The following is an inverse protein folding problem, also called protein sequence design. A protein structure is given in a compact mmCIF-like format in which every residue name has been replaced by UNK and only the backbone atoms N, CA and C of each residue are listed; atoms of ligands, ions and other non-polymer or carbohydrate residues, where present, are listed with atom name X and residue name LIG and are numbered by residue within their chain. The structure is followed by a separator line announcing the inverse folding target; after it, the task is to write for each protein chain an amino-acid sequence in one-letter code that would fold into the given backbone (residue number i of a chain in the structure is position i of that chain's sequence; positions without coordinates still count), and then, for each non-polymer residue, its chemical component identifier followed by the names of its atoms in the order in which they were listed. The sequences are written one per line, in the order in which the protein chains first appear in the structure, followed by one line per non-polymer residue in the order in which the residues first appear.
data_IF_097895086591
#
_entry.id   IF_097895086591
#
_cell.length_a   1.000
_cell.length_b   1.000
_cell.length_c   1.000
_cell.angle_alpha   90.00
_cell.angle_beta   90.00
_cell.angle_gamma   90.00
#
_symmetry.space_group_name_H-M   'P 1'
#
loop_
_entity.id
_entity.type
_entity.pdbx_description
1 polymer ?
#
# COMPACT_ATOMS: atom_id res chain seq x y z
N UNK A 1 -4.46 -17.23 6.46
CA UNK A 1 -5.46 -16.66 7.31
C UNK A 1 -4.31 -15.17 8.42
N UNK A 2 -5.16 -14.51 8.63
CA UNK A 2 -4.26 -13.27 9.28
C UNK A 2 -4.91 -13.65 10.15
N UNK A 3 -4.32 -13.49 11.46
CA UNK A 3 -4.50 -13.23 13.01
C UNK A 3 -5.20 -11.92 13.02
N UNK A 4 -6.53 -11.95 13.46
CA UNK A 4 -7.16 -10.80 13.44
C UNK A 4 -6.87 -10.03 14.30
N UNK A 5 -6.38 -10.82 15.66
CA UNK A 5 -6.53 -10.23 17.57
C UNK A 5 -5.56 -9.16 17.88
N UNK A 6 -5.18 -8.44 16.76
CA UNK A 6 -4.57 -6.95 16.95
C UNK A 6 -5.13 -6.23 16.66
N UNK A 7 -6.42 -6.05 16.08
CA UNK A 7 -7.06 -5.16 15.91
C UNK A 7 -7.84 -4.50 17.05
N UNK A 8 -7.97 -4.99 17.57
CA UNK A 8 -8.58 -4.58 18.96
C UNK A 8 -7.69 -3.39 19.80
N UNK A 9 -6.61 -3.10 19.22
CA UNK A 9 -5.83 -2.07 19.72
C UNK A 9 -5.23 -1.20 18.71
N UNK A 10 -6.04 -0.95 17.35
CA UNK A 10 -6.04 0.01 16.15
C UNK A 10 -6.74 0.99 16.30
N UNK A 11 -6.75 2.55 16.31
CA UNK A 11 -7.50 3.50 16.39
C UNK A 11 -8.99 3.41 15.86
N UNK A 12 -9.93 3.50 15.69
CA UNK A 12 -11.23 3.17 15.00
C UNK A 12 -11.12 3.03 13.98
N UNK A 13 -10.83 3.81 12.89
CA UNK A 13 -10.65 4.21 11.79
C UNK A 13 -10.05 3.05 10.87
N UNK A 14 -8.57 3.29 11.69
CA UNK A 14 -7.58 2.40 11.08
C UNK A 14 -8.08 0.50 11.22
N UNK A 15 -9.10 0.85 12.38
CA UNK A 15 -9.44 -0.80 12.14
C UNK A 15 -10.68 -1.09 11.54
N UNK A 16 -11.53 0.03 11.01
CA UNK A 16 -12.60 0.11 10.36
C UNK A 16 -12.27 -0.32 8.65
N UNK A 17 -10.56 0.44 8.13
CA UNK A 17 -10.50 -0.26 7.17
C UNK A 17 -9.60 -1.84 6.76
N UNK A 18 -9.15 -2.04 7.81
CA UNK A 18 -8.99 -3.35 7.72
C UNK A 18 -9.78 -4.35 7.56
N UNK A 19 -10.86 -4.29 8.16
CA UNK A 19 -12.46 -4.80 8.00
C UNK A 19 -12.86 -5.12 6.85
N UNK A 20 -12.97 -3.91 6.10
CA UNK A 20 -13.78 -3.26 4.61
C UNK A 20 -12.03 -4.18 3.99
N UNK A 21 -10.91 -4.01 3.98
CA UNK A 21 -10.18 -4.40 2.70
C UNK A 21 -9.99 -6.14 3.06
N UNK A 22 -10.10 -6.88 4.34
CA UNK A 22 -10.23 -8.28 4.19
C UNK A 22 -11.34 -8.51 4.23
N UNK A 23 -12.60 -7.76 3.95
CA UNK A 23 -13.98 -8.52 3.30
C UNK A 23 -14.27 -8.87 2.12
N UNK A 24 -13.18 -7.13 1.31
CA UNK A 24 -12.76 -7.20 -0.34
C UNK A 24 -12.54 -8.88 -0.66
N UNK A 25 -11.37 -8.84 -0.03
CA UNK A 25 -10.76 -10.21 -0.36
C UNK A 25 -11.60 -11.53 0.00
N UNK A 26 -12.63 -11.59 0.70
CA UNK A 26 -13.63 -12.71 1.06
C UNK A 26 -14.94 -13.23 -0.15
N UNK A 27 -14.81 -11.72 -0.84
CA UNK A 27 -15.70 -11.34 -1.75
C UNK A 27 -15.23 -12.33 -3.18
N UNK A 28 -13.96 -12.82 -3.55
CA UNK A 28 -13.84 -13.57 -4.33
C UNK A 28 -13.80 -15.02 -4.54
N UNK A 29 -14.70 -15.25 -2.93
CA UNK A 29 -15.02 -16.88 -3.05
C UNK A 29 -16.36 -17.30 -2.49
N UNK A 30 -17.11 -15.91 -2.28
CA UNK A 30 -18.63 -17.21 -2.02
C UNK A 30 -19.53 -15.95 -2.41
N UNK A 31 -20.48 -16.19 -3.59
CA UNK A 31 -21.61 -15.46 -4.22
C UNK A 31 -23.01 -15.25 -3.41
N UNK A 32 -22.18 -15.16 -2.14
CA UNK A 32 -23.34 -14.58 -1.06
C UNK A 32 -23.80 -13.04 -0.42
N UNK A 33 -24.90 -12.85 -0.51
CA UNK A 33 -25.44 -11.91 -0.57
C UNK A 33 -25.18 -10.79 0.72
N UNK A 34 -24.91 -9.53 0.62
CA UNK A 34 -24.53 -8.60 1.06
C UNK A 34 -25.82 -8.48 2.88
N UNK A 35 -25.27 -9.11 3.62
CA UNK A 35 -25.90 -8.85 4.78
C UNK A 35 -24.83 -7.98 5.54
N UNK A 36 -25.55 -6.39 4.78
CA UNK A 36 -25.38 -5.42 5.69
C UNK A 36 -25.58 -5.50 7.21
N UNK A 37 -24.93 -6.08 7.81
CA UNK A 37 -24.53 -5.40 9.47
C UNK A 37 -24.88 -3.88 9.31
N UNK A 38 -25.74 -3.32 9.57
CA UNK A 38 -26.15 -1.87 10.14
C UNK A 38 -25.14 -1.31 11.00
N UNK A 39 -23.98 -0.81 10.82
CA UNK A 39 -22.54 -0.69 11.90
C UNK A 39 -23.55 1.05 11.92
N UNK A 40 -24.17 1.33 12.90
CA UNK A 40 -23.91 2.48 13.02
C UNK A 40 -22.79 3.26 13.91
N UNK A 41 -22.76 4.16 12.60
CA UNK A 41 -21.73 5.41 13.10
C UNK A 41 -21.62 6.14 14.16
N UNK A 42 -21.06 5.81 15.33
CA UNK A 42 -20.72 6.67 16.03
C UNK A 42 -19.52 7.57 15.42
N UNK A 43 -20.10 8.72 15.17
CA UNK A 43 -19.36 9.99 14.40
C UNK A 43 -18.31 10.08 15.39
N UNK A 44 -16.51 10.20 14.70
CA UNK A 44 -15.54 10.18 15.47
C UNK A 44 -15.91 11.66 16.57
N UNK A 45 -15.37 11.20 17.72
CA UNK A 45 -15.89 12.17 18.90
C UNK A 45 -14.65 13.57 18.34
N UNK A 46 -15.53 14.84 18.71
CA UNK A 46 -14.40 15.69 17.92
C UNK A 46 -13.22 15.66 18.97
N UNK A 47 -13.06 14.88 19.85
CA UNK A 47 -11.47 14.27 21.05
C UNK A 47 -10.97 13.22 20.43
N UNK A 48 -10.42 13.08 19.42
CA UNK A 48 -9.26 12.72 18.18
C UNK A 48 -8.49 13.93 18.73
N UNK A 49 -7.63 13.48 20.42
CA UNK A 49 -5.95 14.21 20.54
C UNK A 49 -5.04 14.12 18.92
N UNK A 50 -4.93 14.90 18.66
CA UNK A 50 -3.61 14.42 17.79
C UNK A 50 -2.97 13.28 17.97
N UNK A 51 -2.72 12.74 17.01
CA UNK A 51 -2.08 11.36 17.10
C UNK A 51 -1.06 11.44 17.75
N UNK A 52 -0.86 10.35 19.11
CA UNK A 52 -0.31 10.51 20.23
C UNK A 52 1.11 9.48 19.55
N UNK A 53 1.12 8.71 18.42
CA UNK A 53 1.65 8.21 17.77
C UNK A 53 2.36 8.10 16.59
N UNK A 54 3.74 8.49 16.11
CA UNK A 54 3.66 8.19 14.49
C UNK A 54 3.58 6.80 14.42
N UNK A 55 2.89 6.16 14.88
CA UNK A 55 2.89 4.46 14.54
C UNK A 55 1.97 4.15 14.04
N UNK A 56 0.91 4.65 14.20
CA UNK A 56 -0.77 4.30 13.76
C UNK A 56 -0.41 5.32 12.49
N UNK A 57 0.10 6.47 12.22
CA UNK A 57 0.23 6.83 10.83
C UNK A 57 0.75 5.89 9.71
N UNK A 58 1.84 5.07 10.46
CA UNK A 58 2.99 4.16 9.65
C UNK A 58 2.14 2.82 9.51
N UNK A 59 1.20 2.39 9.84
CA UNK A 59 -0.17 1.51 10.24
C UNK A 59 -0.75 1.60 8.94
N UNK A 60 -1.51 2.99 9.05
CA UNK A 60 -2.25 3.74 7.71
C UNK A 60 -1.51 3.76 6.71
N UNK A 61 -0.65 4.02 6.76
CA UNK A 61 0.13 3.92 5.14
C UNK A 61 -0.05 3.07 4.84
N UNK A 62 0.52 1.66 5.29
CA UNK A 62 0.85 0.29 4.95
C UNK A 62 -0.31 0.17 4.38
N UNK A 63 -1.49 -0.06 5.38
CA UNK A 63 -2.74 -0.66 4.86
C UNK A 63 -3.16 0.05 3.85
N UNK A 64 -3.17 1.14 3.31
CA UNK A 64 -3.59 2.38 2.14
C UNK A 64 -2.95 1.77 1.12
N UNK A 65 -1.24 1.80 1.29
CA UNK A 65 -0.15 1.23 0.17
C UNK A 65 -0.93 -0.35 -0.21
N UNK A 66 -0.81 -0.84 1.07
CA UNK A 66 -1.45 -2.79 0.73
C UNK A 66 -2.62 -2.65 -0.46
N UNK A 67 -3.73 -1.98 -0.04
CA UNK A 67 -5.01 -1.80 -0.40
C UNK A 67 -4.85 -1.12 -2.29
N UNK A 68 -3.93 -0.33 -2.51
CA UNK A 68 -3.83 0.17 -3.38
C UNK A 68 -3.03 -0.75 -4.46
N UNK A 69 -2.26 -1.49 -3.90
CA UNK A 69 -1.67 -2.47 -4.67
C UNK A 69 -2.51 -3.43 -5.29
N UNK A 70 -3.47 -4.23 -4.49
CA UNK A 70 -4.38 -4.90 -4.73
C UNK A 70 -5.56 -4.48 -5.58
N UNK A 71 -5.74 -3.19 -5.70
CA UNK A 71 -6.54 -2.80 -6.55
C UNK A 71 -5.97 -2.99 -7.91
N UNK A 72 -4.32 -2.10 -7.87
CA UNK A 72 -3.83 -1.88 -9.35
C UNK A 72 -3.49 -3.38 -9.77
N UNK A 73 -3.61 -4.35 -9.04
CA UNK A 73 -3.18 -5.61 -9.13
C UNK A 73 -4.16 -6.52 -9.96
N UNK A 74 -5.83 -5.98 -9.54
CA UNK A 74 -6.74 -6.39 -10.51
C UNK A 74 -7.19 -5.83 -11.50
N UNK A 75 -7.83 -7.10 -12.47
CA UNK A 75 -8.23 -6.67 -14.03
C UNK A 75 -9.19 -5.80 -14.03
N UNK A 76 -8.90 -4.70 -15.39
CA UNK A 76 -9.60 -3.26 -15.51
C UNK A 76 -10.95 -3.46 -15.31
N UNK A 77 -11.78 -4.88 -15.55
CA UNK A 77 -13.16 -4.87 -15.55
C UNK A 77 -13.76 -5.07 -13.82
N UNK A 78 -13.04 -5.90 -13.20
CA UNK A 78 -13.30 -5.81 -11.60
C UNK A 78 -13.12 -4.37 -10.91
N UNK A 79 -11.71 -3.80 -11.41
CA UNK A 79 -11.53 -2.47 -10.59
C UNK A 79 -12.72 -1.67 -11.10
N UNK A 80 -13.46 -1.15 -12.44
CA UNK A 80 -14.54 -0.35 -12.43
C UNK A 80 -15.47 -1.12 -11.69
N UNK A 81 -16.08 -2.30 -11.61
CA UNK A 81 -16.79 -2.52 -11.03
C UNK A 81 -16.56 -2.16 -9.29
N UNK A 82 -15.95 -2.74 -8.42
CA UNK A 82 -15.43 -2.23 -7.20
C UNK A 82 -15.56 -0.28 -7.39
N UNK A 83 -15.30 0.23 -8.24
CA UNK A 83 -15.46 1.44 -8.13
C UNK A 83 -16.59 2.15 -8.35
N UNK A 84 -17.65 1.41 -9.01
CA UNK A 84 -18.94 1.86 -9.10
C UNK A 84 -19.83 1.66 -7.71
N UNK A 85 -19.19 0.29 -6.82
CA UNK A 85 -19.34 -0.41 -6.09
C UNK A 85 -19.77 0.73 -4.61
N UNK A 86 -20.57 0.66 -3.92
CA UNK A 86 -20.94 1.43 -2.42
C UNK A 86 -19.60 1.30 -1.69
N UNK A 87 -19.23 0.49 -1.93
CA UNK A 87 -17.92 0.01 -0.97
C UNK A 87 -17.10 1.42 -1.24
N UNK A 88 -16.68 1.12 -2.22
CA UNK A 88 -15.56 2.20 -2.85
C UNK A 88 -15.75 3.90 -2.49
N UNK A 89 -17.62 4.33 -2.31
CA UNK A 89 -17.95 4.81 -1.77
C UNK A 89 -17.21 5.67 -0.30
N UNK A 90 -17.84 4.31 0.24
CA UNK A 90 -16.94 4.39 1.86
C UNK A 90 -16.11 4.40 2.27
N UNK A 91 -15.09 3.79 1.35
CA UNK A 91 -13.44 4.24 1.32
C UNK A 91 -13.15 5.09 0.62
N UNK A 92 -13.56 5.57 0.12
CA UNK A 92 -13.03 6.87 -0.17
C UNK A 92 -13.45 8.48 0.73
N UNK A 93 -14.45 8.06 1.04
CA UNK A 93 -14.88 8.73 2.63
C UNK A 93 -14.28 8.80 3.60
N UNK A 94 -13.83 7.28 3.99
CA UNK A 94 -13.47 7.41 4.92
C UNK A 94 -11.50 7.48 4.63
N UNK A 95 -10.87 7.48 3.30
CA UNK A 95 -9.65 8.42 2.45
C UNK A 95 -9.97 9.74 2.82
N UNK A 96 -10.73 10.53 2.56
CA UNK A 96 -10.69 11.98 2.77
C UNK A 96 -10.70 12.73 4.29
N UNK A 97 -11.91 11.71 5.30
CA UNK A 97 -11.64 12.13 6.74
C UNK A 97 -9.94 11.85 6.94
N UNK A 98 -9.50 10.90 6.69
CA UNK A 98 -8.26 10.46 6.97
C UNK A 98 -7.25 11.77 6.60
N UNK A 99 -7.33 11.88 5.34
CA UNK A 99 -6.56 12.82 4.41
C UNK A 99 -6.57 14.48 5.46
N UNK A 100 -7.75 14.65 5.73
CA UNK A 100 -7.92 16.24 6.48
C UNK A 100 -7.00 15.52 8.24
N UNK A 101 -7.35 14.54 8.42
CA UNK A 101 -6.69 14.25 9.31
C UNK A 101 -5.09 14.54 9.18
N UNK A 102 -4.63 14.11 8.25
CA UNK A 102 -3.20 13.92 8.21
C UNK A 102 -2.00 14.85 7.47
N UNK A 103 -3.46 16.00 7.14
CA UNK A 103 -3.10 17.23 6.36
C UNK A 103 -1.54 17.70 6.78
N UNK A 104 -1.03 17.49 8.09
CA UNK A 104 -0.14 18.42 8.42
C UNK A 104 1.21 17.29 8.20
N UNK A 105 1.07 16.39 7.82
CA UNK A 105 1.90 15.03 7.83
C UNK A 105 2.01 14.93 5.92
N UNK A 106 2.65 15.56 5.65
CA UNK A 106 3.08 15.54 3.69
C UNK A 106 3.27 13.94 3.81
N UNK A 107 4.37 13.39 4.37
CA UNK A 107 4.25 12.21 3.87
C UNK A 107 3.13 10.89 3.83
N UNK A 108 2.61 11.35 4.92
CA UNK A 108 0.76 10.79 4.97
C UNK A 108 0.20 10.32 3.53
N UNK A 109 -0.01 11.70 3.92
CA UNK A 109 -0.93 12.34 2.92
C UNK A 109 -0.27 11.85 1.39
N UNK A 110 0.68 12.08 0.71
CA UNK A 110 1.41 11.14 -0.01
C UNK A 110 0.95 9.84 -0.48
N UNK A 111 1.13 9.33 0.64
CA UNK A 111 0.72 7.55 1.04
C UNK A 111 -0.60 6.89 0.72
N UNK A 112 -1.43 8.45 0.74
CA UNK A 112 -3.09 8.05 1.49
C UNK A 112 -3.88 8.41 -0.34
N UNK A 113 -2.99 9.60 -1.78
CA UNK A 113 -4.02 10.23 -2.36
C UNK A 113 -3.81 9.38 -3.43
N UNK A 114 -2.30 8.72 -3.93
CA UNK A 114 -3.08 7.44 -4.96
C UNK A 114 -3.88 6.50 -4.97
N UNK A 115 -3.93 6.24 -3.82
CA UNK A 115 -5.60 5.36 -3.53
C UNK A 115 -6.74 5.76 -3.80
N UNK A 116 -6.76 7.22 -3.84
CA UNK A 116 -8.11 8.10 -3.76
C UNK A 116 -8.40 8.01 -5.49
N UNK A 117 -6.86 8.89 -6.18
CA UNK A 117 -7.20 9.22 -7.47
C UNK A 117 -7.59 7.57 -8.17
N UNK A 118 -7.07 6.21 -7.71
CA UNK A 118 -7.68 5.28 -8.48
C UNK A 118 -8.68 4.54 -7.89
N UNK A 119 -9.40 5.14 -6.79
CA UNK A 119 -11.07 4.86 -6.62
C UNK A 119 -11.41 5.37 -7.47
N UNK A 120 -10.81 6.98 -7.65
CA UNK A 120 -12.01 8.18 -8.57
C UNK A 120 -11.69 7.25 -10.20
N UNK A 121 -11.04 6.40 -10.46
CA UNK A 121 -10.35 5.89 -11.68
C UNK A 121 -9.64 7.01 -12.38
N UNK A 122 -8.71 7.74 -11.79
CA UNK A 122 -7.68 8.35 -12.58
C UNK A 122 -6.66 7.83 -12.10
N UNK A 123 -7.01 6.48 -12.67
CA UNK A 123 -5.31 5.60 -12.34
C UNK A 123 -4.16 6.26 -12.78
N UNK A 124 -4.18 6.41 -14.33
CA UNK A 124 -2.80 7.33 -14.77
C UNK A 124 -2.74 8.38 -13.99
N UNK A 125 -3.01 8.91 -13.21
CA UNK A 125 -2.51 10.00 -12.38
C UNK A 125 -1.81 9.77 -10.84
N UNK A 126 -2.38 8.66 -10.73
CA UNK A 126 -2.39 7.76 -9.53
C UNK A 126 -0.70 7.25 -9.45
N UNK A 127 0.37 8.45 -9.67
CA UNK A 127 1.98 8.38 -9.68
C UNK A 127 1.93 7.44 -10.62
N UNK A 128 3.44 7.68 -11.45
CA UNK A 128 3.70 6.43 -12.55
C UNK A 128 3.67 5.02 -11.97
N UNK A 129 2.63 3.94 -12.63
CA UNK A 129 2.58 2.95 -11.95
C UNK A 129 4.29 1.83 -12.05
N UNK A 130 4.86 2.47 -12.46
CA UNK A 130 6.25 2.23 -12.96
C UNK A 130 7.25 2.28 -11.34
N UNK A 131 6.96 3.46 -10.86
CA UNK A 131 7.74 4.00 -9.58
C UNK A 131 6.58 2.91 -7.91
N UNK A 132 5.72 2.54 -8.27
CA UNK A 132 4.88 1.52 -7.66
C UNK A 132 5.71 0.42 -7.43
N UNK A 133 5.65 -0.27 -8.57
CA UNK A 133 5.81 -1.50 -9.07
C UNK A 133 7.29 -1.64 -9.13
N UNK A 134 8.63 -0.53 -9.00
CA UNK A 134 9.80 -0.63 -8.61
C UNK A 134 9.91 -1.34 -7.29
N UNK A 135 9.02 -0.73 -6.63
CA UNK A 135 9.13 -1.62 -4.98
C UNK A 135 8.79 -2.67 -4.45
N UNK A 136 8.46 -3.02 -5.72
CA UNK A 136 7.55 -4.50 -5.47
C UNK A 136 8.74 -5.28 -6.38
N UNK A 137 9.41 -4.63 -7.42
CA UNK A 137 10.85 -6.01 -8.10
C UNK A 137 11.74 -6.17 -7.77
N UNK A 138 11.90 -5.36 -6.30
CA UNK A 138 12.95 -5.69 -5.62
C UNK A 138 12.86 -6.64 -4.66
N UNK A 139 11.86 -7.70 -5.00
CA UNK A 139 11.52 -8.98 -4.11
C UNK A 139 11.95 -10.40 -4.89
N UNK A 140 11.71 -10.33 -6.16
CA UNK A 140 10.86 -11.50 -7.50
C UNK A 140 11.89 -10.63 -8.97
N UNK A 141 13.20 -9.89 -8.58
CA UNK A 141 14.12 -9.71 -9.88
C UNK A 141 15.55 -8.64 -9.04
N UNK A 142 15.85 -8.62 -10.31
CA UNK A 142 17.27 -7.47 -10.09
C UNK A 142 16.89 -6.16 -10.32
N UNK A 143 17.37 -5.44 -8.61
CA UNK A 143 16.80 -4.03 -8.50
C UNK A 143 17.41 -3.10 -9.74
N UNK A 144 18.43 -3.55 -10.66
CA UNK A 144 18.70 -2.61 -11.30
C UNK A 144 17.98 -2.26 -12.73
N UNK A 145 17.89 -1.50 -12.70
CA UNK A 145 16.71 -0.49 -13.69
C UNK A 145 17.15 -1.25 -15.28
N UNK A 146 15.92 -1.72 -15.85
CA UNK A 146 16.54 -2.07 -17.60
C UNK A 146 17.13 -3.60 -17.34
N UNK A 147 17.17 -3.98 -16.42
CA UNK A 147 17.49 -5.79 -16.08
C UNK A 147 15.79 -6.19 -15.80
N UNK A 148 15.87 -7.44 -17.00
CA UNK A 148 14.92 -8.18 -17.31
C UNK A 148 15.07 -9.57 -16.30
N UNK A 149 15.97 -9.99 -15.28
CA UNK A 149 16.09 -10.96 -15.02
C UNK A 149 15.30 -11.32 -13.51
N UNK A 150 15.02 -12.37 -13.27
CA UNK A 150 13.83 -12.71 -12.59
C UNK A 150 14.80 -14.24 -11.62
N UNK A 151 13.75 -14.22 -10.38
CA UNK A 151 14.55 -15.54 -9.44
C UNK A 151 14.34 -16.67 -10.62
N UNK A 152 13.54 -16.88 -11.31
CA UNK A 152 13.39 -17.80 -12.39
C UNK A 152 13.97 -18.16 -13.14
N UNK A 153 14.95 -16.78 -13.81
CA UNK A 153 15.40 -16.71 -15.08
C UNK A 153 17.29 -16.44 -14.67
N UNK A 154 17.52 -16.50 -13.75
CA UNK A 154 19.00 -16.17 -12.98
C UNK A 154 18.73 -16.34 -11.45
N UNK A 155 19.95 -16.50 -10.76
CA UNK A 155 20.85 -16.56 -9.57
C UNK A 155 20.41 -15.25 -9.13
N UNK A 156 19.84 -14.97 -8.22
CA UNK A 156 19.59 -13.56 -7.91
C UNK A 156 20.41 -13.88 -5.79
N UNK A 157 21.09 -12.38 -5.95
CA UNK A 157 21.60 -12.73 -4.39
C UNK A 157 21.22 -11.83 -3.54
N UNK A 158 20.94 -11.65 -3.01
CA UNK A 158 20.27 -10.42 -1.45
C UNK A 158 21.75 -9.02 -1.29
N UNK A 159 21.45 -7.69 -1.03
CA UNK A 159 22.26 -6.89 -0.59
C UNK A 159 23.29 -7.84 0.62
N UNK A 160 24.15 -8.05 0.88
CA UNK A 160 24.59 -8.24 2.12
C UNK A 160 24.36 -7.13 3.58
N UNK A 161 24.06 -5.80 2.85
CA UNK A 161 23.49 -4.38 3.36
C UNK A 161 22.04 -4.76 4.04
N UNK A 162 21.29 -4.41 2.71
CA UNK A 162 19.79 -4.01 3.00
C UNK A 162 18.79 -5.20 3.46
N UNK A 163 19.49 -6.40 2.81
CA UNK A 163 18.37 -8.10 2.55
C UNK A 163 17.23 -7.77 1.30
N UNK A 164 17.04 -6.73 1.28
CA UNK A 164 15.73 -6.41 0.20
C UNK A 164 15.61 -5.95 -1.01
N UNK A 165 17.12 -5.83 -1.36
CA UNK A 165 17.37 -5.73 -2.90
C UNK A 165 17.82 -7.21 -3.48
N UNK A 166 17.30 -7.53 -4.36
CA UNK A 166 17.96 -8.55 -5.03
C UNK A 166 18.90 -8.29 -6.61
N UNK A 167 20.47 -8.86 -6.59
CA UNK A 167 20.70 -8.33 -7.87
C UNK A 167 21.58 -9.52 -8.71
N UNK A 168 22.06 -9.57 -9.92
CA UNK A 168 21.90 -10.65 -10.30
C UNK A 168 23.24 -10.95 -10.64
N UNK A 169 24.58 -9.85 -10.04
CA UNK A 169 25.29 -9.32 -10.30
C UNK A 169 25.82 -8.40 -9.57
N UNK A 170 26.96 -8.16 -9.52
CA UNK A 170 27.93 -7.16 -8.47
C UNK A 170 28.30 -6.05 -8.96
N UNK A 171 27.75 -6.37 -10.40
CA UNK A 171 28.11 -4.49 -11.84
C UNK A 171 26.91 -4.14 -11.22
N UNK A 172 25.66 -4.75 -11.09
CA UNK A 172 24.41 -4.26 -11.06
C UNK A 172 24.28 -3.66 -9.25
N UNK A 173 24.36 -4.42 -8.79
CA UNK A 173 25.25 -3.70 -7.50
C UNK A 173 25.66 -2.03 -7.76
N UNK A 174 26.76 -1.93 -8.25
CA UNK A 174 27.56 -1.37 -8.00
C UNK A 174 26.86 0.03 -9.14
N UNK A 175 26.54 0.12 -10.11
CA UNK A 175 25.43 0.84 -11.23
C UNK A 175 24.27 1.22 -10.24
N UNK A 176 23.49 0.47 -9.54
CA UNK A 176 22.22 0.96 -8.65
C UNK A 176 22.81 1.72 -7.39
N UNK A 177 23.85 1.34 -6.95
CA UNK A 177 24.49 1.91 -5.91
C UNK A 177 24.60 3.27 -6.01
N UNK A 178 25.14 3.62 -7.14
CA UNK A 178 25.47 5.50 -7.58
C UNK A 178 24.53 5.87 -8.85
N UNK A 179 23.27 4.98 -8.79
CA UNK A 179 22.17 5.63 -9.84
C UNK A 179 22.31 6.53 -9.04
N UNK A 180 21.56 8.10 -10.72
CA UNK A 180 21.63 9.30 -10.55
C UNK A 180 20.19 9.71 -10.53
N UNK A 181 19.24 8.98 -10.28
CA UNK A 181 17.84 8.89 -10.69
C UNK A 181 17.36 8.33 -9.04
N UNK A 182 17.90 7.27 -8.46
CA UNK A 182 17.59 6.29 -7.23
C UNK A 182 18.19 5.47 -6.97
N UNK A 183 19.72 6.26 -6.03
CA UNK A 183 20.84 5.39 -5.76
C UNK A 183 20.05 4.65 -4.63
N UNK A 184 20.55 3.80 -4.50
CA UNK A 184 20.42 2.34 -3.64
C UNK A 184 21.63 2.93 -2.35
N UNK A 185 22.27 3.45 -2.45
CA UNK A 185 23.09 4.02 -1.19
C UNK A 185 21.66 5.00 -0.32
N UNK A 186 20.96 5.77 -0.75
CA UNK A 186 20.25 6.50 -0.36
C UNK A 186 19.16 6.27 0.71
N UNK A 187 19.19 5.13 1.01
CA UNK A 187 17.99 3.83 1.31
C UNK A 187 18.61 2.47 2.11
N UNK A 188 19.35 2.36 1.36
CA UNK A 188 20.17 0.66 2.14
C UNK A 188 20.35 1.04 3.66
N UNK A 189 20.85 2.20 4.07
CA UNK A 189 20.92 2.55 5.27
C UNK A 189 19.67 2.51 6.57
N UNK A 190 18.46 3.13 6.18
CA UNK A 190 17.19 2.97 6.55
C UNK A 190 16.38 1.77 7.20
N UNK A 191 17.34 0.79 6.56
CA UNK A 191 16.21 -0.51 6.79
C UNK A 191 16.29 -0.99 8.28
N UNK A 192 15.94 -1.10 9.62
CA UNK A 192 16.92 -1.93 10.52
C UNK A 192 16.80 -3.60 9.80
N UNK A 193 17.07 -4.62 10.78
CA UNK A 193 17.70 -5.56 10.72
C UNK A 193 16.32 -6.39 11.65
#
# INVERSE_FOLDING_TARGET
MVDCRWWKYLHVPVRRICIHICRLRDLDHKGERWLLLRWTWSRPSRHLQEPDTPQDMLHLCRLTRVALYLLLGCPLELQEDLRKSPVAHQVRSICDEILVWVEPYFAASQSITPLVLVLDGDSMKATSPLELLDSIRGLEGCGHRGCSKTIETSQLFQCSRCKTVLYCSKIHQKEDWFDSKRPHKAWCYRTPW
#
